data_IF_109614153397
#
_entry.id   IF_109614153397
#
_cell.length_a   1.000
_cell.length_b   1.000
_cell.length_c   1.000
_cell.angle_alpha   90.00
_cell.angle_beta   90.00
_cell.angle_gamma   90.00
#
_symmetry.space_group_name_H-M   'P 1'
#
loop_
_entity.id
_entity.type
_entity.pdbx_description
1 polymer ?
#
# COMPACT_ATOMS: atom_id res chain seq x y z
N UNK A 1 -6.88 54.88 -52.85
CA UNK A 1 -8.00 53.89 -52.07
C UNK A 1 -8.32 54.60 -50.73
N UNK A 2 -9.66 54.75 -50.73
CA UNK A 2 -9.95 55.18 -48.85
C UNK A 2 -9.69 53.79 -48.00
N UNK A 3 -9.06 53.87 -46.90
CA UNK A 3 -9.57 52.73 -46.09
C UNK A 3 -10.19 53.73 -45.01
N UNK A 4 -11.53 52.54 -44.72
CA UNK A 4 -12.65 53.17 -43.51
C UNK A 4 -12.45 52.26 -42.32
N UNK A 5 -12.28 52.29 -41.40
CA UNK A 5 -12.49 51.81 -39.67
C UNK A 5 -13.18 52.38 -39.19
N UNK A 6 -13.95 51.14 -38.67
CA UNK A 6 -15.28 51.64 -37.58
C UNK A 6 -14.81 50.79 -36.16
N UNK A 7 -14.83 51.34 -35.35
CA UNK A 7 -14.43 51.15 -33.79
C UNK A 7 -15.73 50.67 -33.18
N UNK A 8 -15.83 49.39 -32.88
CA UNK A 8 -16.86 48.99 -32.42
C UNK A 8 -17.20 48.83 -30.92
N UNK A 9 -15.52 49.15 -30.18
CA UNK A 9 -15.64 48.50 -28.74
C UNK A 9 -16.53 49.57 -27.82
N UNK A 10 -17.37 50.48 -27.96
CA UNK A 10 -18.36 50.93 -27.43
C UNK A 10 -20.30 50.82 -28.53
N UNK A 11 -20.23 50.13 -28.91
CA UNK A 11 -21.50 50.12 -30.09
C UNK A 11 -22.21 49.33 -29.53
N UNK A 12 -23.43 48.92 -29.87
CA UNK A 12 -24.49 48.32 -29.32
C UNK A 12 -24.83 47.45 -30.69
N UNK A 13 -24.89 46.04 -30.40
CA UNK A 13 -25.55 45.25 -31.04
C UNK A 13 -26.67 45.97 -31.90
N UNK A 14 -26.94 45.72 -33.68
CA UNK A 14 -27.67 45.92 -34.43
C UNK A 14 -26.85 46.64 -35.49
N UNK A 15 -28.00 46.79 -36.53
CA UNK A 15 -27.75 47.18 -38.03
C UNK A 15 -27.05 48.83 -37.97
N UNK A 16 -26.50 48.80 -38.68
CA UNK A 16 -25.56 50.33 -39.07
C UNK A 16 -26.03 50.34 -40.37
N UNK A 17 -26.25 51.72 -40.87
CA UNK A 17 -26.19 51.88 -42.22
C UNK A 17 -24.99 53.31 -42.13
N UNK A 18 -24.22 53.36 -42.68
CA UNK A 18 -23.08 54.14 -43.10
C UNK A 18 -23.23 53.91 -44.53
N UNK A 19 -23.73 55.82 -45.13
CA UNK A 19 -23.85 56.13 -46.04
C UNK A 19 -21.85 56.90 -46.75
N UNK A 20 -21.21 56.34 -47.33
CA UNK A 20 -19.53 56.99 -47.40
C UNK A 20 -20.15 57.72 -48.93
N UNK A 21 -19.73 59.01 -48.80
CA UNK A 21 -19.75 59.78 -49.80
C UNK A 21 -18.27 59.86 -50.39
N UNK A 22 -17.99 59.93 -51.81
CA UNK A 22 -16.87 60.22 -52.84
C UNK A 22 -17.25 61.16 -53.39
N UNK A 23 -16.25 62.07 -53.40
CA UNK A 23 -16.57 63.30 -54.40
C UNK A 23 -15.10 63.55 -55.31
N UNK A 24 -15.12 63.91 -56.45
CA UNK A 24 -14.14 64.25 -57.16
C UNK A 24 -13.93 65.69 -57.06
N UNK A 25 -12.74 66.32 -57.64
CA UNK A 25 -12.09 67.67 -57.77
C UNK A 25 -13.02 68.82 -57.92
N UNK A 26 -14.01 68.42 -59.16
CA UNK A 26 -14.92 69.26 -59.82
C UNK A 26 -15.71 69.31 -58.68
N UNK A 27 -16.45 68.52 -58.01
CA UNK A 27 -17.48 68.61 -57.15
C UNK A 27 -18.52 67.81 -57.36
N UNK A 28 -18.42 66.81 -58.08
CA UNK A 28 -19.62 65.77 -58.40
C UNK A 28 -19.10 64.59 -57.06
N UNK A 29 -20.19 64.15 -56.59
CA UNK A 29 -20.14 63.25 -55.40
C UNK A 29 -21.22 61.57 -55.75
N UNK A 30 -21.27 61.05 -55.66
CA UNK A 30 -21.77 59.75 -55.10
C UNK A 30 -21.38 59.21 -53.98
N UNK A 31 -22.89 58.41 -53.48
CA UNK A 31 -22.86 57.82 -52.06
C UNK A 31 -22.82 56.22 -52.27
N UNK A 32 -22.01 55.64 -51.33
CA UNK A 32 -22.17 54.45 -51.60
C UNK A 32 -22.91 54.02 -50.08
N UNK A 33 -24.12 53.24 -50.14
CA UNK A 33 -23.97 52.71 -48.47
C UNK A 33 -23.84 51.62 -48.07
N UNK A 34 -23.05 51.76 -46.88
CA UNK A 34 -22.27 50.09 -46.44
C UNK A 34 -23.61 49.60 -44.52
N UNK A 35 -23.82 48.65 -44.97
CA UNK A 35 -24.50 48.26 -43.80
C UNK A 35 -23.22 47.28 -42.92
N UNK A 36 -23.55 47.69 -41.85
CA UNK A 36 -22.09 46.53 -41.07
C UNK A 36 -23.29 46.29 -39.55
N UNK A 37 -23.33 45.01 -39.35
CA UNK A 37 -24.28 44.15 -38.68
C UNK A 37 -23.11 44.13 -36.91
N UNK A 38 -23.88 44.61 -35.91
CA UNK A 38 -22.54 43.79 -35.04
C UNK A 38 -23.60 43.25 -34.23
N UNK A 39 -22.95 41.89 -34.23
CA UNK A 39 -23.73 41.11 -33.49
C UNK A 39 -23.26 41.35 -31.91
N UNK A 40 -23.93 40.54 -30.39
CA UNK A 40 -23.64 40.82 -29.54
C UNK A 40 -23.03 39.98 -29.17
N UNK A 41 -21.57 40.27 -27.89
CA UNK A 41 -21.28 39.14 -27.41
C UNK A 41 -21.99 37.79 -26.42
N UNK A 42 -21.80 36.75 -26.46
CA UNK A 42 -22.21 35.76 -25.92
C UNK A 42 -21.50 35.08 -24.87
N UNK A 43 -22.02 34.53 -23.87
CA UNK A 43 -21.19 34.26 -22.59
C UNK A 43 -20.74 32.93 -23.07
N UNK A 44 -19.44 31.89 -22.80
CA UNK A 44 -19.26 30.66 -22.95
C UNK A 44 -20.21 30.01 -22.31
N UNK A 45 -20.07 28.48 -23.43
CA UNK A 45 -20.99 27.38 -22.66
C UNK A 45 -19.57 26.63 -21.75
N UNK A 46 -20.02 25.89 -20.70
CA UNK A 46 -19.72 25.02 -20.19
C UNK A 46 -20.13 23.96 -20.38
N UNK A 47 -19.31 22.68 -20.18
CA UNK A 47 -19.89 21.53 -20.04
C UNK A 47 -20.17 21.01 -19.16
N UNK A 48 -21.50 20.23 -18.54
CA UNK A 48 -21.14 19.99 -17.06
C UNK A 48 -20.46 18.58 -16.54
N UNK A 49 -19.68 18.96 -15.00
CA UNK A 49 -18.98 18.15 -14.73
C UNK A 49 -19.24 17.60 -13.78
N UNK A 50 -18.53 16.01 -14.04
CA UNK A 50 -18.93 14.58 -13.32
C UNK A 50 -18.43 14.79 -11.50
N UNK A 51 -19.44 14.71 -10.50
CA UNK A 51 -18.75 14.47 -9.64
C UNK A 51 -16.97 13.34 -9.33
N UNK A 52 -16.12 13.93 -8.94
CA UNK A 52 -15.01 13.28 -8.66
C UNK A 52 -14.79 12.74 -6.95
N UNK A 53 -14.38 11.62 -7.07
CA UNK A 53 -14.12 11.24 -5.41
C UNK A 53 -12.40 10.75 -5.81
N UNK A 54 -11.96 11.43 -4.52
CA UNK A 54 -10.38 11.38 -4.55
C UNK A 54 -10.24 10.98 -3.19
N UNK A 55 -8.76 9.90 -3.10
CA UNK A 55 -8.64 9.85 -1.49
C UNK A 55 -7.16 10.78 -0.99
N UNK A 56 -7.55 11.21 -0.20
CA UNK A 56 -5.75 12.03 0.94
C UNK A 56 -4.89 10.98 0.60
N UNK A 57 -4.17 11.97 0.07
CA UNK A 57 -2.20 11.39 -0.75
C UNK A 57 -2.82 11.45 -2.03
N UNK A 58 -3.77 11.34 -2.85
CA UNK A 58 -4.07 11.03 -4.52
C UNK A 58 -4.30 12.17 -4.81
N UNK A 59 -3.50 12.01 -6.24
CA UNK A 59 -3.99 13.15 -7.15
C UNK A 59 -5.11 13.15 -8.32
N UNK A 60 -5.70 14.31 -8.35
CA UNK A 60 -6.64 14.31 -9.85
C UNK A 60 -6.52 15.10 -10.49
N UNK A 61 -7.18 14.63 -11.72
CA UNK A 61 -7.38 15.66 -12.96
C UNK A 61 -8.86 15.76 -13.72
N UNK A 62 -8.95 17.20 -14.37
CA UNK A 62 -10.73 17.12 -15.06
C UNK A 62 -10.27 18.07 -15.73
N UNK A 63 -10.88 17.94 -17.31
CA UNK A 63 -10.79 18.65 -18.17
C UNK A 63 -11.81 20.01 -18.32
N UNK A 64 -12.06 20.79 -18.17
CA UNK A 64 -13.13 21.57 -18.49
C UNK A 64 -13.21 21.53 -20.35
N UNK A 65 -14.61 21.40 -20.42
CA UNK A 65 -15.11 21.66 -22.20
C UNK A 65 -15.51 22.84 -21.63
N UNK A 66 -15.35 23.69 -23.06
CA UNK A 66 -15.96 25.20 -23.13
C UNK A 66 -16.38 25.43 -24.37
N UNK A 67 -17.20 26.25 -24.49
CA UNK A 67 -16.87 26.79 -26.62
C UNK A 67 -17.71 27.81 -26.33
N UNK A 68 -16.93 29.00 -27.03
CA UNK A 68 -17.61 30.03 -27.58
C UNK A 68 -17.60 30.57 -29.04
N UNK A 69 -19.36 30.70 -29.39
CA UNK A 69 -19.33 30.66 -30.88
C UNK A 69 -19.43 32.09 -31.44
N UNK A 70 -19.07 33.10 -30.66
CA UNK A 70 -18.76 34.21 -31.26
C UNK A 70 -17.39 34.87 -31.02
N UNK A 71 -16.73 34.00 -30.26
CA UNK A 71 -15.13 34.51 -30.28
C UNK A 71 -14.07 33.11 -30.12
N UNK A 72 -12.96 32.76 -30.16
CA UNK A 72 -12.09 31.92 -31.02
C UNK A 72 -11.79 31.28 -29.20
N UNK A 73 -11.93 29.93 -29.35
CA UNK A 73 -12.04 29.26 -27.90
C UNK A 73 -9.57 29.45 -27.49
N UNK A 74 -9.41 29.66 -28.38
CA UNK A 74 -7.94 30.19 -28.06
C UNK A 74 -8.17 31.55 -26.68
N UNK A 75 -9.19 32.24 -26.75
CA UNK A 75 -9.15 33.22 -25.80
C UNK A 75 -10.03 32.99 -24.60
N UNK A 76 -10.17 31.98 -24.45
CA UNK A 76 -10.73 31.83 -23.04
C UNK A 76 -9.84 31.67 -22.15
N UNK A 77 -10.40 32.43 -21.05
CA UNK A 77 -9.36 31.87 -19.76
C UNK A 77 -10.50 31.24 -18.72
N UNK A 78 -9.58 30.67 -17.79
CA UNK A 78 -10.47 29.53 -16.73
C UNK A 78 -9.68 30.41 -15.13
N UNK A 79 -10.67 30.10 -14.74
CA UNK A 79 -10.89 30.61 -13.01
C UNK A 79 -11.30 29.71 -12.20
N UNK A 80 -10.69 29.40 -10.75
CA UNK A 80 -11.66 28.34 -10.13
C UNK A 80 -12.14 29.38 -8.81
N UNK A 81 -13.23 29.50 -8.46
CA UNK A 81 -13.60 30.29 -7.15
C UNK A 81 -13.87 29.02 -6.35
N UNK A 82 -13.83 28.98 -4.63
CA UNK A 82 -13.40 28.35 -3.73
C UNK A 82 -13.00 26.93 -3.84
N UNK A 83 -12.00 27.12 -4.34
CA UNK A 83 -10.96 25.98 -4.75
C UNK A 83 -10.42 25.28 -3.16
N UNK A 84 -10.16 24.22 -3.29
CA UNK A 84 -9.03 24.20 -1.70
C UNK A 84 -7.69 24.47 -1.87
N UNK A 85 -6.98 24.63 -1.28
CA UNK A 85 -5.82 24.83 -1.36
C UNK A 85 -5.15 23.68 -2.35
N UNK A 86 -4.13 24.59 -3.01
CA UNK A 86 -3.36 23.87 -3.87
C UNK A 86 -4.14 23.24 -5.16
N UNK A 87 -4.99 23.41 -5.43
CA UNK A 87 -6.22 23.16 -6.52
C UNK A 87 -5.90 24.27 -7.57
N UNK A 88 -5.60 23.90 -8.62
CA UNK A 88 -4.98 24.87 -9.96
C UNK A 88 -5.89 24.65 -10.99
N UNK A 89 -6.39 25.72 -11.98
CA UNK A 89 -6.53 25.39 -13.86
C UNK A 89 -5.30 25.84 -14.24
N UNK A 90 -5.18 25.27 -15.41
CA UNK A 90 -4.18 25.55 -16.53
C UNK A 90 -4.90 26.18 -17.28
N UNK A 91 -4.42 27.27 -18.78
CA UNK A 91 -4.75 27.93 -19.47
C UNK A 91 -5.96 27.50 -20.77
N UNK A 92 -5.49 25.72 -20.61
CA UNK A 92 -6.19 24.90 -21.37
C UNK A 92 -7.78 24.55 -21.00
N UNK A 93 -7.75 24.71 -19.46
CA UNK A 93 -9.06 24.58 -18.70
C UNK A 93 -8.80 23.13 -17.79
N UNK A 94 -7.37 22.54 -17.64
CA UNK A 94 -7.26 21.70 -17.18
C UNK A 94 -7.09 22.22 -15.63
N UNK A 95 -7.56 21.13 -15.07
CA UNK A 95 -7.94 21.15 -13.57
C UNK A 95 -7.09 20.39 -13.27
N UNK A 96 -6.08 20.57 -11.98
CA UNK A 96 -5.29 19.33 -11.13
C UNK A 96 -5.63 20.01 -9.77
N UNK A 97 -5.32 18.81 -8.98
CA UNK A 97 -5.25 19.04 -7.47
C UNK A 97 -4.28 17.73 -7.15
N UNK A 98 -3.26 17.71 -6.12
CA UNK A 98 -2.95 16.74 -4.81
C UNK A 98 -3.61 17.18 -4.44
N UNK A 99 -3.82 15.72 -3.48
CA UNK A 99 -4.63 16.30 -2.06
C UNK A 99 -3.37 15.88 -0.83
N UNK A 100 -3.26 16.42 0.03
CA UNK A 100 -2.42 16.18 1.19
C UNK A 100 -2.89 14.53 2.18
N UNK A 101 -2.08 13.62 2.02
CA UNK A 101 -1.99 12.32 2.84
C UNK A 101 -2.83 12.52 4.35
N UNK A 102 -3.10 13.67 4.47
CA UNK A 102 -3.55 14.13 6.14
C UNK A 102 -4.91 14.86 6.39
N UNK A 103 -5.30 14.86 4.54
CA UNK A 103 -6.78 15.67 4.79
C UNK A 103 -7.73 14.61 5.05
N UNK A 104 -8.76 15.49 5.67
CA UNK A 104 -9.69 14.70 6.39
C UNK A 104 -11.00 14.30 5.26
N UNK A 105 -11.94 13.57 5.55
CA UNK A 105 -12.94 13.58 4.45
C UNK A 105 -14.06 14.92 4.14
N UNK A 106 -14.11 15.27 3.15
CA UNK A 106 -15.07 16.65 3.24
C UNK A 106 -15.62 16.77 1.50
N UNK A 107 -16.74 17.13 1.24
CA UNK A 107 -16.85 17.73 0.01
C UNK A 107 -16.76 18.80 -0.30
N UNK A 108 -16.08 19.28 -1.80
CA UNK A 108 -15.62 20.81 -1.79
C UNK A 108 -16.41 20.83 -3.03
N UNK A 109 -17.62 22.30 -3.16
CA UNK A 109 -18.08 22.81 -4.56
C UNK A 109 -17.58 23.80 -4.86
N UNK A 110 -15.94 23.46 -5.60
CA UNK A 110 -15.32 24.44 -6.63
C UNK A 110 -16.21 24.93 -8.07
N UNK A 111 -16.30 26.74 -8.02
CA UNK A 111 -16.62 27.01 -9.41
C UNK A 111 -15.96 27.44 -10.49
N UNK A 112 -15.63 26.44 -11.43
CA UNK A 112 -15.33 26.95 -12.62
C UNK A 112 -16.21 28.28 -13.28
N UNK A 113 -15.24 28.98 -13.77
CA UNK A 113 -15.46 30.14 -14.13
C UNK A 113 -14.47 30.36 -15.65
N UNK A 114 -15.41 30.56 -16.68
CA UNK A 114 -14.74 31.02 -18.12
C UNK A 114 -14.82 32.22 -18.79
N UNK A 115 -14.11 32.65 -18.87
CA UNK A 115 -14.28 34.36 -19.43
C UNK A 115 -13.81 34.04 -20.89
N UNK A 116 -14.12 34.79 -21.98
CA UNK A 116 -14.12 34.90 -23.78
C UNK A 116 -13.16 36.23 -23.24
N UNK A 117 -13.05 37.24 -24.53
CA UNK A 117 -12.20 38.03 -24.36
C UNK A 117 -12.70 39.67 -24.09
N UNK A 118 -13.50 39.53 -23.84
CA UNK A 118 -14.97 41.26 -23.58
C UNK A 118 -14.81 41.04 -21.67
N UNK A 119 -14.87 39.75 -21.43
CA UNK A 119 -15.29 39.20 -19.98
C UNK A 119 -16.50 38.97 -19.72
N UNK A 120 -17.20 38.22 -20.64
CA UNK A 120 -18.48 37.89 -20.20
C UNK A 120 -18.30 36.55 -19.84
N UNK A 121 -19.29 35.62 -18.79
CA UNK A 121 -19.34 34.83 -18.14
C UNK A 121 -19.82 33.27 -17.88
N UNK A 122 -19.25 32.15 -18.59
CA UNK A 122 -19.76 30.81 -18.61
C UNK A 122 -19.38 30.26 -17.02
N UNK A 123 -20.05 29.26 -16.70
CA UNK A 123 -20.34 28.70 -14.66
C UNK A 123 -20.40 27.37 -14.72
N UNK A 124 -19.56 26.49 -14.27
CA UNK A 124 -20.30 25.35 -14.08
C UNK A 124 -19.68 24.96 -12.31
N UNK A 125 -20.16 23.99 -11.86
CA UNK A 125 -19.58 23.61 -10.31
C UNK A 125 -19.09 21.91 -10.61
N UNK A 126 -17.96 21.84 -10.40
CA UNK A 126 -17.44 20.88 -9.78
C UNK A 126 -17.38 20.23 -8.59
N UNK A 127 -18.03 19.52 -8.16
CA UNK A 127 -18.51 18.64 -6.95
C UNK A 127 -17.23 17.75 -6.97
N UNK A 128 -15.97 18.13 -5.60
CA UNK A 128 -15.02 17.22 -5.08
C UNK A 128 -15.61 16.73 -4.19
N UNK A 129 -15.16 14.98 -3.65
CA UNK A 129 -15.34 14.45 -2.45
C UNK A 129 -13.78 13.74 -2.07
N UNK A 130 -13.24 14.04 -0.86
CA UNK A 130 -11.80 14.04 -0.58
C UNK A 130 -12.43 12.89 0.29
N UNK A 131 -11.91 11.30 0.49
CA UNK A 131 -11.75 10.02 1.46
C UNK A 131 -10.71 10.41 1.85
N UNK A 132 -10.99 10.47 3.95
CA UNK A 132 -9.73 10.57 4.74
C UNK A 132 -8.84 8.99 4.26
N UNK A 133 -7.35 8.87 4.92
CA UNK A 133 -6.25 7.75 4.61
C UNK A 133 -7.46 6.96 6.20
N UNK A 134 -7.58 5.92 5.64
CA UNK A 134 -7.91 4.72 6.70
C UNK A 134 -6.58 3.66 7.00
N UNK A 135 -6.28 3.74 7.81
CA UNK A 135 -5.68 2.49 8.78
C UNK A 135 -5.54 1.20 8.46
N UNK A 136 -4.21 0.53 7.70
CA UNK A 136 -4.98 -1.00 7.35
C UNK A 136 -5.03 -1.43 8.07
N UNK A 137 -6.44 -2.74 7.49
CA UNK A 137 -6.94 -3.75 8.13
C UNK A 137 -6.45 -5.03 7.99
N UNK A 138 -5.97 -5.37 9.82
CA UNK A 138 -5.43 -6.98 9.81
C UNK A 138 -5.95 -7.59 10.11
N UNK A 139 -6.11 -9.00 9.99
CA UNK A 139 -6.42 -10.13 10.50
C UNK A 139 -5.74 -10.95 11.62
N UNK A 140 -6.73 -11.02 12.60
CA UNK A 140 -5.94 -11.32 13.83
C UNK A 140 -5.05 -12.83 13.51
N UNK A 141 -3.96 -12.97 14.23
CA UNK A 141 -3.24 -14.43 14.34
C UNK A 141 -3.31 -15.06 15.15
N UNK A 142 -3.88 -16.72 15.35
CA UNK A 142 -4.00 -17.65 15.59
C UNK A 142 -2.71 -17.74 16.53
N UNK A 143 -3.06 -18.20 18.17
CA UNK A 143 -1.91 -18.82 19.29
C UNK A 143 -1.09 -19.91 18.30
N UNK A 144 -0.07 -20.06 18.60
CA UNK A 144 1.05 -20.62 17.85
C UNK A 144 1.76 -21.66 18.54
N UNK A 145 1.63 -22.67 18.85
CA UNK A 145 2.31 -23.92 19.67
C UNK A 145 2.86 -24.54 18.91
N UNK A 146 4.43 -24.76 19.18
CA UNK A 146 5.65 -25.38 18.98
C UNK A 146 6.83 -25.91 19.83
N UNK A 147 7.34 -26.81 19.79
CA UNK A 147 8.26 -27.00 20.86
C UNK A 147 10.20 -26.13 20.07
N UNK A 148 10.82 -26.13 21.14
CA UNK A 148 12.35 -26.17 20.70
C UNK A 148 12.78 -26.41 20.07
N UNK A 149 13.17 -25.78 19.08
CA UNK A 149 13.98 -26.16 17.85
C UNK A 149 13.00 -26.41 16.66
N UNK A 150 11.88 -26.31 16.65
CA UNK A 150 10.80 -26.35 15.47
C UNK A 150 11.27 -25.15 14.76
N UNK A 151 10.37 -25.13 13.75
CA UNK A 151 10.33 -23.26 13.13
C UNK A 151 8.93 -23.07 12.75
N UNK A 152 9.24 -21.89 13.69
CA UNK A 152 7.40 -21.03 13.47
C UNK A 152 7.88 -20.45 12.60
N UNK A 153 6.73 -20.37 11.60
CA UNK A 153 5.88 -19.99 10.21
C UNK A 153 4.90 -19.51 10.23
N UNK A 154 4.34 -17.85 9.84
CA UNK A 154 3.02 -17.45 10.09
C UNK A 154 3.16 -16.36 8.42
N UNK A 155 1.91 -16.59 8.11
CA UNK A 155 1.19 -15.47 7.16
C UNK A 155 0.27 -14.49 7.93
N UNK A 156 0.34 -12.63 7.79
CA UNK A 156 -0.25 -12.16 7.95
C UNK A 156 -1.03 -11.56 6.98
N UNK A 157 -2.28 -11.71 6.76
CA UNK A 157 -2.93 -11.11 6.25
C UNK A 157 -3.66 -9.66 6.77
N UNK A 158 -3.17 -9.00 5.61
CA UNK A 158 -3.89 -7.07 5.72
C UNK A 158 -4.10 -6.77 4.39
N UNK A 159 -5.28 -5.77 4.39
CA UNK A 159 -5.63 -5.04 3.61
C UNK A 159 -5.81 -3.50 3.67
N UNK A 160 -5.03 -2.86 2.35
CA UNK A 160 -5.48 -1.08 2.39
C UNK A 160 -6.68 -1.19 2.18
N UNK A 161 -7.33 0.06 3.14
CA UNK A 161 -9.04 0.14 2.63
C UNK A 161 -9.12 1.25 1.29
N UNK A 162 -8.26 1.67 0.92
CA UNK A 162 -7.99 2.52 -0.05
C UNK A 162 -7.23 1.94 -1.17
N UNK A 163 -6.79 0.32 -0.76
CA UNK A 163 -5.72 -0.02 -2.31
C UNK A 163 -4.28 -0.17 -2.08
N UNK A 164 -4.00 0.59 -1.29
CA UNK A 164 -2.19 0.90 -0.80
C UNK A 164 -1.54 -0.05 -1.02
N UNK A 165 -0.12 -0.09 -1.29
CA UNK A 165 0.76 -0.81 -1.26
C UNK A 165 0.83 -0.71 0.52
N UNK A 166 1.04 -2.17 1.36
CA UNK A 166 1.71 -2.02 2.85
C UNK A 166 2.97 -2.44 3.14
N UNK A 167 3.54 -1.88 3.96
CA UNK A 167 4.96 -2.63 4.55
C UNK A 167 4.50 -2.71 6.36
N UNK A 168 5.20 -4.04 6.24
CA UNK A 168 5.62 -4.78 7.78
C UNK A 168 6.23 -4.43 8.68
N UNK A 169 6.47 -4.46 9.66
CA UNK A 169 7.95 -3.85 10.82
C UNK A 169 7.45 -5.03 12.15
N UNK A 170 8.30 -6.11 12.20
CA UNK A 170 7.89 -6.57 13.69
C UNK A 170 9.10 -5.47 14.55
N UNK A 171 8.43 -5.52 15.63
CA UNK A 171 9.24 -4.40 16.42
C UNK A 171 9.73 -4.71 17.77
N UNK A 172 9.43 -5.71 18.65
CA UNK A 172 10.06 -6.46 19.50
C UNK A 172 10.59 -8.24 19.27
N UNK A 173 11.51 -8.63 18.36
CA UNK A 173 12.10 -9.84 17.47
C UNK A 173 12.98 -10.55 18.94
N UNK A 174 12.25 -11.70 18.76
CA UNK A 174 13.77 -12.80 19.62
C UNK A 174 14.68 -13.05 18.73
N UNK A 175 15.66 -13.46 19.05
CA UNK A 175 16.59 -13.62 18.34
C UNK A 175 16.56 -15.04 17.46
N UNK A 176 16.92 -14.53 16.05
CA UNK A 176 16.77 -15.36 15.19
C UNK A 176 15.27 -15.44 14.28
N UNK A 177 14.61 -14.64 14.70
CA UNK A 177 13.21 -14.60 14.19
C UNK A 177 13.62 -13.42 12.91
N UNK A 178 12.75 -13.69 11.70
CA UNK A 178 12.92 -12.95 10.11
C UNK A 178 11.66 -12.68 9.65
N UNK A 179 11.80 -11.38 8.97
CA UNK A 179 10.71 -11.26 7.77
C UNK A 179 11.13 -11.94 6.70
N UNK A 180 10.30 -12.71 5.70
CA UNK A 180 11.13 -13.20 4.88
C UNK A 180 10.41 -12.58 3.62
N UNK A 181 11.34 -11.44 2.97
CA UNK A 181 10.23 -11.23 1.76
C UNK A 181 10.64 -11.86 0.70
N UNK A 182 9.48 -12.49 0.29
CA UNK A 182 9.44 -13.25 -1.33
C UNK A 182 8.63 -12.37 -2.07
N UNK A 183 8.96 -12.26 -3.31
CA UNK A 183 8.07 -11.58 -4.76
C UNK A 183 6.61 -11.66 -4.42
N UNK A 184 5.87 -10.96 -4.13
CA UNK A 184 4.14 -10.81 -4.14
C UNK A 184 3.64 -11.32 -2.85
N UNK A 185 4.85 -11.63 -1.55
CA UNK A 185 4.08 -11.56 -0.20
C UNK A 185 4.79 -10.81 0.70
N UNK A 186 4.15 -10.22 0.77
CA UNK A 186 4.38 -8.85 2.36
C UNK A 186 3.79 -9.70 3.23
N UNK A 187 4.23 -9.89 4.78
CA UNK A 187 3.65 -10.49 5.56
C UNK A 187 4.17 -11.69 5.77
N UNK A 188 4.77 -12.61 5.26
CA UNK A 188 5.54 -14.05 6.16
C UNK A 188 6.52 -13.60 6.63
N UNK A 189 6.42 -14.26 7.94
CA UNK A 189 7.50 -14.42 8.94
C UNK A 189 8.47 -15.41 9.00
N UNK A 190 9.34 -15.76 9.62
CA UNK A 190 9.71 -16.69 10.05
C UNK A 190 10.77 -17.10 11.10
N UNK A 191 10.88 -17.39 12.30
CA UNK A 191 11.42 -17.65 13.56
C UNK A 191 12.10 -19.12 13.55
N UNK A 192 13.62 -19.18 13.55
CA UNK A 192 14.19 -20.51 13.93
C UNK A 192 14.04 -20.24 15.35
N UNK A 193 13.82 -21.18 16.26
CA UNK A 193 13.99 -21.29 17.19
C UNK A 193 14.78 -22.17 18.46
N UNK A 194 15.87 -22.80 17.15
CA UNK A 194 17.19 -23.62 17.43
C UNK A 194 17.88 -23.25 19.29
N UNK A 195 17.74 -21.86 19.41
CA UNK A 195 18.43 -20.81 20.32
C UNK A 195 17.41 -20.48 21.07
N UNK A 196 16.07 -20.69 21.33
CA UNK A 196 15.34 -20.09 21.95
C UNK A 196 15.14 -21.19 23.43
N UNK A 197 14.56 -20.18 24.14
CA UNK A 197 13.88 -21.29 25.53
C UNK A 197 12.27 -21.32 25.40
N UNK A 198 12.01 -22.29 26.29
CA UNK A 198 10.62 -22.93 25.99
C UNK A 198 10.09 -21.42 27.14
N UNK A 199 8.78 -20.90 26.71
CA UNK A 199 7.79 -19.89 27.31
C UNK A 199 7.01 -19.41 26.13
N UNK A 200 6.69 -18.39 26.80
CA UNK A 200 5.48 -17.47 25.89
C UNK A 200 6.27 -16.72 25.03
N UNK A 201 5.85 -16.09 24.23
CA UNK A 201 6.51 -15.18 23.28
C UNK A 201 5.29 -13.92 22.57
N UNK A 202 5.67 -13.02 22.49
CA UNK A 202 4.63 -12.49 22.29
C UNK A 202 5.52 -11.10 21.18
N UNK A 203 5.27 -11.34 19.77
CA UNK A 203 5.93 -10.36 19.06
C UNK A 203 4.59 -9.43 18.16
N UNK A 204 5.10 -8.31 18.31
CA UNK A 204 4.15 -7.31 17.98
C UNK A 204 4.37 -6.83 16.49
N UNK A 205 3.69 -6.79 15.80
CA UNK A 205 4.09 -6.40 14.08
C UNK A 205 3.51 -5.14 13.19
N UNK A 206 3.81 -4.64 13.60
CA UNK A 206 3.55 -3.00 12.50
C UNK A 206 2.99 -3.25 11.21
N UNK A 207 2.06 -3.07 10.65
CA UNK A 207 1.54 -2.84 9.37
C UNK A 207 1.04 -1.55 8.98
N UNK A 208 1.53 -0.92 8.25
CA UNK A 208 1.51 0.39 7.86
C UNK A 208 1.15 1.16 6.42
N UNK A 209 0.30 1.79 5.97
CA UNK A 209 0.61 2.16 4.81
C UNK A 209 1.05 3.46 3.85
N UNK A 210 0.53 4.05 2.90
CA UNK A 210 1.41 4.68 2.17
C UNK A 210 1.46 6.27 2.55
N UNK A 211 0.33 6.25 3.33
CA UNK A 211 -0.23 7.70 3.75
C UNK A 211 0.46 8.02 5.29
N UNK A 212 1.28 6.46 5.91
CA UNK A 212 1.80 6.40 7.14
C UNK A 212 0.74 5.93 8.71
N UNK A 213 -0.45 5.94 8.66
CA UNK A 213 -1.19 5.46 9.26
C UNK A 213 -0.77 3.56 9.37
N UNK A 214 -1.31 3.10 10.57
CA UNK A 214 -1.04 2.12 11.34
C UNK A 214 -1.38 1.35 12.23
N UNK A 215 -1.37 -0.07 12.03
CA UNK A 215 -2.19 -1.28 12.60
C UNK A 215 -1.21 -2.15 13.38
N UNK A 216 -1.16 -2.39 14.28
CA UNK A 216 -0.36 -3.25 15.23
C UNK A 216 -1.05 -4.58 15.64
N UNK A 217 -0.77 -6.02 15.52
CA UNK A 217 -1.44 -6.91 15.44
C UNK A 217 -0.46 -7.81 16.47
N UNK A 218 -0.48 -8.90 17.41
CA UNK A 218 0.21 -9.49 18.14
C UNK A 218 -0.09 -11.48 18.29
N UNK A 219 1.30 -11.34 17.42
CA UNK A 219 1.78 -13.07 17.15
C UNK A 219 1.81 -13.00 18.85
N UNK A 220 1.15 -14.52 19.13
CA UNK A 220 1.19 -14.91 20.29
C UNK A 220 1.82 -16.51 20.05
N UNK A 221 2.84 -17.03 20.68
CA UNK A 221 3.72 -17.93 20.37
C UNK A 221 4.23 -18.89 21.84
N UNK A 222 3.62 -19.75 21.72
CA UNK A 222 4.29 -20.97 22.91
C UNK A 222 5.10 -21.85 22.35
N UNK A 223 6.01 -21.59 23.21
CA UNK A 223 7.67 -22.48 22.78
C UNK A 223 7.34 -23.37 24.07
N UNK A 224 7.32 -24.95 23.55
CA UNK A 224 7.11 -26.27 24.33
C UNK A 224 8.62 -26.66 25.25
N UNK A 225 8.60 -27.16 25.38
CA UNK A 225 10.06 -27.72 26.13
C UNK A 225 10.47 -28.84 25.17
N UNK A 226 11.43 -28.82 24.81
CA UNK A 226 12.08 -30.40 23.59
C UNK A 226 11.93 -31.35 24.33
N UNK A 227 11.16 -32.32 24.31
CA UNK A 227 11.09 -33.75 25.20
C UNK A 227 12.49 -34.23 25.71
N UNK A 228 12.71 -34.25 26.57
CA UNK A 228 14.18 -35.16 26.92
C UNK A 228 14.20 -36.25 26.01
N UNK A 229 15.02 -36.80 25.94
CA UNK A 229 15.57 -38.43 25.27
C UNK A 229 15.71 -39.45 26.72
N UNK A 230 15.89 -39.83 27.09
CA UNK A 230 16.31 -40.92 28.18
C UNK A 230 17.09 -42.13 27.75
N UNK A 231 18.54 -42.43 27.78
CA UNK A 231 18.52 -43.63 27.66
C UNK A 231 18.50 -44.30 28.99
N UNK A 232 17.96 -45.74 28.84
CA UNK A 232 18.01 -46.88 29.82
C UNK A 232 18.73 -47.31 29.50
N UNK A 233 19.37 -48.10 30.92
CA UNK A 233 20.21 -49.56 30.29
C UNK A 233 19.60 -50.30 31.57
N UNK A 234 20.25 -51.71 31.30
CA UNK A 234 19.94 -52.90 31.73
C UNK A 234 20.92 -53.65 32.03
N UNK A 235 21.38 -54.86 33.08
CA UNK A 235 22.39 -55.90 33.09
C UNK A 235 21.54 -56.93 31.84
N UNK A 236 20.60 -56.95 31.87
CA UNK A 236 19.91 -58.04 30.76
C UNK A 236 18.82 -57.96 29.87
N UNK A 237 18.55 -58.60 29.13
CA UNK A 237 17.37 -58.05 28.03
C UNK A 237 16.18 -58.25 28.64
N UNK A 238 16.23 -59.21 29.59
CA UNK A 238 14.62 -59.16 30.62
C UNK A 238 15.10 -58.84 31.66
N UNK A 239 14.36 -57.85 32.08
CA UNK A 239 14.37 -57.01 33.38
C UNK A 239 13.78 -55.38 33.19
N UNK A 240 13.87 -54.93 34.46
CA UNK A 240 13.68 -53.51 34.58
C UNK A 240 15.00 -52.50 34.04
N UNK A 241 14.64 -51.56 32.89
CA UNK A 241 15.75 -50.43 32.82
C UNK A 241 15.41 -49.68 33.76
N UNK A 242 16.63 -48.83 33.66
CA UNK A 242 17.01 -47.64 34.81
C UNK A 242 17.54 -46.90 34.19
N UNK A 243 17.13 -45.63 34.33
CA UNK A 243 17.53 -44.58 33.50
C UNK A 243 19.49 -44.17 33.54
N UNK A 244 19.89 -44.39 32.31
CA UNK A 244 21.63 -44.14 32.36
C UNK A 244 21.75 -42.46 33.04
N UNK A 245 21.95 -42.53 34.03
CA UNK A 245 22.44 -41.43 34.73
C UNK A 245 23.44 -40.18 33.80
N UNK A 246 24.60 -40.66 33.76
CA UNK A 246 25.61 -40.52 32.90
C UNK A 246 25.74 -40.24 31.35
N UNK A 247 24.65 -40.26 30.61
CA UNK A 247 24.19 -40.55 29.32
C UNK A 247 24.52 -39.04 28.88
N UNK A 248 25.50 -38.68 27.91
CA UNK A 248 25.51 -37.47 27.08
C UNK A 248 24.89 -37.80 26.18
N UNK A 249 23.84 -36.93 25.94
CA UNK A 249 22.81 -37.06 24.61
C UNK A 249 23.11 -35.65 23.76
N UNK A 250 23.46 -35.90 22.36
CA UNK A 250 23.76 -35.08 21.19
C UNK A 250 22.58 -35.14 20.70
N UNK A 251 21.87 -34.12 20.43
CA UNK A 251 20.38 -34.48 19.38
C UNK A 251 20.79 -33.68 18.01
N UNK A 252 21.71 -32.82 18.12
CA UNK A 252 22.00 -32.08 16.77
C UNK A 252 22.65 -33.62 16.12
N UNK A 253 23.83 -34.25 16.76
CA UNK A 253 24.37 -35.07 15.93
C UNK A 253 23.70 -36.83 16.08
N UNK A 254 22.63 -36.66 16.72
CA UNK A 254 21.78 -37.97 16.63
C UNK A 254 22.79 -38.82 17.64
N UNK A 255 23.73 -38.45 18.61
CA UNK A 255 24.26 -39.67 19.51
C UNK A 255 24.04 -39.30 20.72
N UNK A 256 24.61 -40.65 21.59
CA UNK A 256 24.63 -41.02 22.76
C UNK A 256 25.41 -41.20 23.29
N UNK A 257 26.47 -40.95 23.99
CA UNK A 257 27.59 -41.34 24.78
C UNK A 257 27.64 -41.76 26.29
N UNK A 258 28.05 -42.84 26.16
CA UNK A 258 27.94 -43.53 27.91
C UNK A 258 29.41 -43.74 28.31
N UNK A 259 30.04 -43.99 29.26
CA UNK A 259 30.86 -44.72 29.85
C UNK A 259 30.49 -46.25 29.91
N UNK A 260 32.08 -47.34 29.39
CA UNK A 260 31.58 -48.43 29.19
C UNK A 260 32.24 -49.31 30.28
N UNK A 261 32.24 -48.31 31.37
CA UNK A 261 32.99 -49.17 33.01
C UNK A 261 31.62 -50.39 33.34
N UNK A 262 32.00 -51.35 33.41
CA UNK A 262 31.17 -52.52 34.16
C UNK A 262 31.00 -53.55 33.63
N UNK A 263 30.87 -54.36 32.58
CA UNK A 263 30.56 -55.24 32.13
C UNK A 263 29.08 -54.96 31.15
N UNK A 264 28.60 -56.26 30.17
CA UNK A 264 27.43 -56.23 29.36
C UNK A 264 26.16 -55.47 30.23
N UNK A 265 26.16 -54.43 29.39
CA UNK A 265 24.66 -53.41 29.17
C UNK A 265 23.95 -53.76 28.01
N UNK A 266 22.39 -53.77 28.16
CA UNK A 266 21.55 -53.14 27.50
C UNK A 266 21.09 -51.99 27.23
N UNK A 267 20.74 -51.57 26.22
CA UNK A 267 20.61 -50.26 26.38
C UNK A 267 19.00 -50.18 25.54
N UNK A 268 18.17 -49.22 25.88
CA UNK A 268 16.68 -48.63 25.28
C UNK A 268 16.45 -46.95 25.24
N UNK A 269 16.12 -46.59 24.27
CA UNK A 269 15.84 -45.37 23.65
C UNK A 269 14.35 -44.94 24.08
N UNK A 270 14.47 -44.26 24.73
CA UNK A 270 12.87 -43.52 25.28
C UNK A 270 12.60 -42.21 24.43
N UNK A 271 12.01 -41.74 24.01
CA UNK A 271 11.51 -39.92 23.24
C UNK A 271 10.24 -40.21 24.26
N UNK A 272 10.14 -38.79 25.41
CA UNK A 272 9.04 -38.70 25.62
C UNK A 272 7.64 -37.75 25.02
N UNK A 273 8.01 -38.05 23.89
CA UNK A 273 6.57 -37.66 22.68
C UNK A 273 6.54 -38.91 22.25
N UNK A 274 6.21 -40.52 22.62
CA UNK A 274 6.33 -41.34 21.53
C UNK A 274 6.86 -41.32 20.51
N UNK A 275 7.86 -41.47 20.55
CA UNK A 275 8.27 -41.07 19.11
C UNK A 275 9.00 -42.45 19.03
N UNK A 276 8.92 -43.31 18.08
CA UNK A 276 9.88 -44.75 17.62
C UNK A 276 11.44 -44.32 17.32
N UNK A 277 12.48 -44.80 18.16
CA UNK A 277 13.83 -44.39 17.86
C UNK A 277 14.37 -45.71 18.00
N UNK A 278 15.36 -45.86 17.39
CA UNK A 278 16.32 -47.57 16.68
C UNK A 278 17.64 -46.65 16.78
N UNK A 279 18.67 -47.39 17.58
CA UNK A 279 19.79 -46.90 17.69
C UNK A 279 20.49 -47.84 16.18
N UNK A 280 21.29 -47.01 15.47
CA UNK A 280 21.31 -47.70 14.00
C UNK A 280 22.83 -48.05 14.44
N UNK A 281 23.94 -47.43 15.12
CA UNK A 281 25.32 -48.14 15.61
C UNK A 281 25.40 -47.77 16.77
N UNK A 282 26.76 -49.09 17.61
CA UNK A 282 27.50 -48.71 18.73
C UNK A 282 28.71 -48.57 18.25
N UNK A 283 29.68 -47.85 18.27
CA UNK A 283 30.92 -47.46 18.41
C UNK A 283 31.60 -47.66 19.74
N UNK A 284 32.12 -48.03 20.39
CA UNK A 284 33.10 -48.39 21.77
C UNK A 284 34.64 -47.69 21.28
N UNK A 285 34.85 -46.97 21.77
CA UNK A 285 36.24 -46.18 21.96
C UNK A 285 36.49 -45.42 23.61
N UNK A 286 37.90 -45.85 23.81
CA UNK A 286 38.35 -44.97 24.82
C UNK A 286 37.33 -45.05 26.03
N UNK A 287 37.20 -46.18 26.41
CA UNK A 287 36.50 -46.35 27.47
C UNK A 287 34.79 -45.48 27.21
N UNK A 288 34.31 -45.51 26.41
CA UNK A 288 32.81 -45.08 26.03
C UNK A 288 32.23 -45.50 24.76
N UNK A 289 31.22 -46.06 24.96
CA UNK A 289 30.02 -46.25 24.10
C UNK A 289 29.66 -44.89 23.45
N UNK A 290 29.53 -44.89 22.07
CA UNK A 290 28.62 -43.74 21.21
C UNK A 290 27.61 -44.08 20.50
N UNK A 291 26.75 -44.00 20.45
CA UNK A 291 25.24 -45.02 19.93
C UNK A 291 24.62 -43.76 19.11
N UNK A 292 24.69 -44.22 17.72
CA UNK A 292 23.95 -43.03 16.81
C UNK A 292 22.26 -43.85 16.99
N UNK A 293 21.58 -42.94 16.46
CA UNK A 293 20.11 -43.01 16.83
C UNK A 293 19.42 -42.28 15.61
N UNK A 294 18.24 -42.54 14.80
CA UNK A 294 16.99 -42.05 14.23
C UNK A 294 15.81 -42.53 14.74
N UNK A 295 14.75 -41.53 13.84
CA UNK A 295 13.47 -42.39 13.42
C UNK A 295 13.20 -43.50 13.26
N UNK A 296 12.52 -44.30 13.76
CA UNK A 296 12.30 -45.65 13.27
C UNK A 296 11.72 -46.15 12.14
N UNK A 297 11.00 -44.84 11.70
CA UNK A 297 10.28 -44.30 9.95
C UNK A 297 11.05 -44.49 9.18
N UNK A 298 11.93 -43.93 8.79
CA UNK A 298 14.00 -43.39 8.68
C UNK A 298 14.31 -45.01 8.56
#
# INVERSE_FOLDING_TARGET
KGKFIFATKNATAGDYKIDIEVGDVVGLKSVVPVLVTITANLAPTVESLDPVVVNAGDSMQVQVVSDDVDDDNETLRYVLDNAPAGMQVSGEGLIQWSVDNEAESATHSVTVIVLDGENAVGKQVLVVTVDANKAPAVEPIEPIAVKVGDNVGFTLSATDPEGGNLTYKALNNPAGFKRKIRNGYNGVFLWYTTKASAGNYKIDIEVSDAGGLKTVVAAQITLEPKTALTLLSAPAVVGSFAPEAEAVIDEDAKTITVATAGGMRFYRLLSGDDTKLKITSIVVKDDKAVMSYKPADE
#
